data_IF_854446620341
#
_entry.id   IF_854446620341
#
_cell.length_a   1.000
_cell.length_b   1.000
_cell.length_c   1.000
_cell.angle_alpha   90.00
_cell.angle_beta   90.00
_cell.angle_gamma   90.00
#
_symmetry.space_group_name_H-M   'P 1'
#
loop_
_entity.id
_entity.type
_entity.pdbx_description
1 polymer ?
#
# COMPACT_ATOMS: atom_id res chain seq x y z
N UNK A 1 -25.50 8.09 -49.28
CA UNK A 1 -25.72 9.33 -48.09
C UNK A 1 -26.40 9.17 -47.10
N UNK A 2 -26.75 7.55 -46.60
CA UNK A 2 -27.10 6.98 -45.41
C UNK A 2 -25.68 6.54 -44.39
N UNK A 3 -24.50 6.45 -45.17
CA UNK A 3 -23.40 5.81 -44.77
C UNK A 3 -22.92 6.95 -43.96
N UNK A 4 -22.96 8.18 -44.04
CA UNK A 4 -22.00 9.39 -43.18
C UNK A 4 -22.86 9.95 -41.76
N UNK A 5 -23.62 9.29 -41.66
CA UNK A 5 -24.85 9.68 -40.21
C UNK A 5 -24.32 9.17 -39.08
N UNK A 6 -22.64 7.79 -39.29
CA UNK A 6 -22.40 7.68 -38.09
C UNK A 6 -21.10 8.22 -37.59
N UNK A 7 -20.58 9.24 -38.54
CA UNK A 7 -19.76 10.16 -37.78
C UNK A 7 -20.45 11.68 -36.91
N UNK A 8 -21.27 11.69 -37.23
CA UNK A 8 -22.50 12.64 -36.50
C UNK A 8 -22.31 12.51 -34.77
N UNK A 9 -22.48 11.58 -34.47
CA UNK A 9 -22.76 10.88 -33.07
C UNK A 9 -21.59 11.26 -32.54
N UNK A 10 -20.22 11.06 -33.02
CA UNK A 10 -18.79 10.99 -31.95
C UNK A 10 -18.67 12.48 -31.82
N UNK A 11 -19.27 14.04 -32.21
CA UNK A 11 -19.30 15.42 -31.95
C UNK A 11 -20.03 15.48 -31.18
N UNK A 12 -21.43 15.26 -30.96
CA UNK A 12 -22.31 15.43 -29.90
C UNK A 12 -21.74 15.41 -28.12
N UNK A 13 -20.51 14.85 -27.96
CA UNK A 13 -19.83 14.36 -26.24
C UNK A 13 -20.09 15.89 -25.90
N UNK A 14 -21.30 15.59 -25.02
CA UNK A 14 -21.57 16.71 -23.81
C UNK A 14 -20.30 17.21 -22.85
N UNK A 15 -19.66 17.64 -22.66
CA UNK A 15 -18.49 18.53 -22.17
C UNK A 15 -19.08 17.77 -20.40
N UNK A 16 -18.35 16.90 -20.10
CA UNK A 16 -18.31 16.63 -18.31
C UNK A 16 -18.61 17.46 -17.18
N UNK A 17 -19.55 17.49 -16.21
CA UNK A 17 -19.72 18.22 -15.80
C UNK A 17 -18.90 18.68 -14.86
N UNK A 18 -17.52 17.57 -14.70
CA UNK A 18 -16.80 18.04 -13.71
C UNK A 18 -15.69 19.05 -14.39
N UNK A 19 -15.61 18.62 -15.81
CA UNK A 19 -14.94 19.77 -16.39
C UNK A 19 -15.23 21.39 -16.35
N UNK A 20 -16.41 21.46 -16.82
CA UNK A 20 -17.21 22.99 -16.35
C UNK A 20 -17.11 23.00 -14.65
N UNK A 21 -16.82 22.26 -14.17
CA UNK A 21 -16.80 22.87 -12.61
C UNK A 21 -15.37 23.62 -12.48
N UNK A 22 -14.51 22.66 -13.07
CA UNK A 22 -13.14 23.37 -12.78
C UNK A 22 -12.57 24.43 -13.91
N UNK A 23 -13.70 24.84 -14.60
CA UNK A 23 -13.40 26.09 -15.51
C UNK A 23 -14.17 27.01 -14.45
N UNK A 24 -14.96 27.21 -14.18
CA UNK A 24 -15.80 27.95 -13.03
C UNK A 24 -14.68 28.34 -11.90
N UNK A 25 -14.25 26.94 -11.07
CA UNK A 25 -13.44 26.82 -9.75
C UNK A 25 -11.89 27.76 -10.29
N UNK A 26 -11.73 27.49 -11.17
CA UNK A 26 -10.61 28.68 -11.93
C UNK A 26 -10.59 29.97 -12.46
N UNK A 27 -11.78 30.16 -12.90
CA UNK A 27 -12.36 31.94 -12.74
C UNK A 27 -12.55 32.41 -11.60
N UNK A 28 -13.25 31.89 -10.93
CA UNK A 28 -13.45 32.01 -9.36
C UNK A 28 -12.13 32.02 -8.68
N UNK A 29 -11.44 31.76 -8.71
CA UNK A 29 -9.62 31.50 -8.28
C UNK A 29 -9.00 32.98 -9.03
N UNK A 30 -9.10 32.93 -10.05
CA UNK A 30 -8.39 34.33 -10.83
C UNK A 30 -9.22 35.80 -10.50
N UNK A 31 -10.39 35.65 -9.66
CA UNK A 31 -10.98 36.57 -9.21
C UNK A 31 -10.84 36.88 -7.48
N UNK A 32 -10.34 35.98 -7.39
CA UNK A 32 -10.56 35.68 -5.34
C UNK A 32 -9.15 35.88 -5.33
N UNK A 33 -8.10 35.12 -6.02
CA UNK A 33 -6.78 35.23 -5.30
C UNK A 33 -5.70 36.20 -6.48
N UNK A 34 -6.08 36.36 -7.97
CA UNK A 34 -5.24 36.92 -9.04
C UNK A 34 -5.19 38.59 -8.87
N UNK A 35 -6.36 38.93 -8.51
CA UNK A 35 -7.36 40.64 -8.65
C UNK A 35 -6.70 40.99 -6.97
N UNK A 36 -6.49 40.15 -6.11
CA UNK A 36 -6.09 40.23 -4.61
C UNK A 36 -4.52 40.76 -4.76
N UNK A 37 -4.73 41.57 -3.93
CA UNK A 37 -2.93 42.10 -3.70
C UNK A 37 -2.33 41.71 -2.53
N UNK A 38 -1.69 40.34 -2.40
CA UNK A 38 -1.45 40.06 -0.90
C UNK A 38 -1.14 40.79 -0.06
N UNK A 39 -0.34 42.31 -0.78
CA UNK A 39 0.23 43.34 0.74
C UNK A 39 -0.81 43.72 1.06
N UNK A 40 -2.64 44.23 0.69
CA UNK A 40 -3.60 44.42 1.05
C UNK A 40 -4.57 43.73 1.63
N UNK A 41 -4.39 42.54 1.96
CA UNK A 41 -4.79 41.62 2.66
C UNK A 41 -4.72 41.33 3.91
N UNK A 42 -5.41 41.76 4.96
CA UNK A 42 -5.60 42.57 6.19
C UNK A 42 -5.73 40.89 6.65
N UNK A 43 -6.49 39.98 6.63
CA UNK A 43 -6.79 38.73 7.14
C UNK A 43 -6.39 37.56 7.10
N UNK A 44 -5.16 37.52 6.49
CA UNK A 44 -3.92 36.26 6.66
C UNK A 44 -4.45 35.09 6.92
N UNK A 45 -6.09 34.85 6.79
CA UNK A 45 -6.88 33.90 7.07
C UNK A 45 -6.13 32.77 6.98
N UNK A 46 -4.99 31.90 5.82
CA UNK A 46 -4.43 31.16 5.75
C UNK A 46 -3.32 30.61 6.87
N UNK A 47 -2.90 31.98 7.58
CA UNK A 47 -2.03 31.38 8.75
C UNK A 47 -2.28 31.40 9.79
N UNK A 48 -3.60 32.25 10.36
CA UNK A 48 -4.70 31.79 11.34
C UNK A 48 -5.46 30.53 11.62
N UNK A 49 -5.43 30.01 10.14
CA UNK A 49 -6.34 28.42 10.17
C UNK A 49 -4.79 27.31 10.46
N UNK A 50 -3.58 28.04 10.18
CA UNK A 50 -2.53 26.71 10.35
C UNK A 50 -2.12 27.28 11.82
N UNK A 51 -2.07 28.81 12.88
CA UNK A 51 -1.77 28.39 14.30
C UNK A 51 -3.10 28.01 15.09
N UNK A 52 -4.32 28.06 14.43
CA UNK A 52 -5.19 27.47 15.18
C UNK A 52 -5.75 26.15 14.94
N UNK A 53 -5.17 24.92 14.10
CA UNK A 53 -4.86 24.05 13.91
C UNK A 53 -3.68 23.16 14.20
N UNK A 54 -2.85 23.84 14.06
CA UNK A 54 -1.34 23.47 14.65
C UNK A 54 -1.24 23.68 16.05
N UNK A 55 -0.76 24.68 16.13
CA UNK A 55 -0.44 25.38 17.88
C UNK A 55 -1.59 25.53 19.02
N UNK A 56 -2.19 26.25 18.69
CA UNK A 56 -3.38 25.51 19.36
C UNK A 56 -4.57 24.70 19.73
N UNK A 57 -4.10 23.48 18.90
CA UNK A 57 -4.39 22.40 19.38
C UNK A 57 -3.76 21.88 20.55
N UNK A 58 -2.51 21.94 20.52
CA UNK A 58 -1.63 21.52 21.47
C UNK A 58 -1.75 22.22 22.84
N UNK A 59 -1.70 23.75 22.93
CA UNK A 59 -1.91 24.50 23.75
C UNK A 59 -3.73 24.29 24.70
N UNK A 60 -4.64 23.64 23.82
CA UNK A 60 -5.83 23.52 23.80
C UNK A 60 -5.80 21.93 24.81
N UNK A 61 -4.94 20.95 24.34
CA UNK A 61 -4.80 19.81 24.96
C UNK A 61 -4.58 20.23 25.98
N UNK A 62 -3.40 20.85 26.58
CA UNK A 62 -2.50 21.34 28.26
C UNK A 62 -3.99 22.32 28.66
N UNK A 63 -4.44 22.82 28.03
CA UNK A 63 -5.29 24.20 29.00
C UNK A 63 -5.86 22.44 29.50
N UNK A 64 -6.91 22.15 28.45
CA UNK A 64 -8.14 21.11 28.58
C UNK A 64 -8.23 20.49 30.19
N UNK A 65 -6.85 20.20 30.52
CA UNK A 65 -6.33 19.27 31.60
C UNK A 65 -6.63 20.01 33.03
N UNK A 66 -5.98 21.43 32.88
CA UNK A 66 -6.07 22.33 34.33
C UNK A 66 -7.53 22.92 34.14
N UNK A 67 -8.23 23.31 33.37
CA UNK A 67 -9.85 23.44 33.03
C UNK A 67 -10.71 22.12 33.75
N UNK A 68 -10.43 21.18 33.46
CA UNK A 68 -11.27 19.75 33.75
C UNK A 68 -10.66 19.66 35.32
N UNK A 69 -9.81 20.39 35.87
CA UNK A 69 -9.83 19.91 37.87
C UNK A 69 -10.12 21.14 38.00
N UNK A 70 -9.78 22.21 37.59
CA UNK A 70 -11.34 23.16 38.42
C UNK A 70 -12.34 22.71 38.28
N UNK A 71 -12.89 22.89 37.06
CA UNK A 71 -14.24 22.16 36.56
C UNK A 71 -14.83 21.18 37.69
N UNK A 72 -13.83 20.21 38.36
CA UNK A 72 -13.68 18.94 39.11
C UNK A 72 -14.33 19.82 40.57
N UNK A 73 -13.07 20.36 41.13
CA UNK A 73 -13.36 20.99 42.35
C UNK A 73 -14.33 22.02 42.82
N UNK A 74 -15.06 23.11 41.72
CA UNK A 74 -16.23 23.38 41.91
C UNK A 74 -17.53 22.63 41.31
N UNK A 75 -17.43 21.58 40.93
CA UNK A 75 -18.66 21.07 40.81
C UNK A 75 -18.65 20.30 42.35
N UNK A 76 -17.43 20.13 42.92
CA UNK A 76 -17.66 19.45 44.28
C UNK A 76 -17.90 20.64 45.38
N UNK A 77 -18.12 21.87 45.30
CA UNK A 77 -17.85 23.07 45.74
C UNK A 77 -19.63 23.10 45.68
N UNK A 78 -20.08 22.83 44.29
CA UNK A 78 -22.03 23.45 44.23
C UNK A 78 -22.56 22.28 44.65
N UNK A 79 -21.93 21.12 44.64
CA UNK A 79 -22.37 19.76 45.30
C UNK A 79 -22.38 19.69 46.65
N UNK A 80 -21.76 20.35 47.22
CA UNK A 80 -21.60 20.47 49.43
C UNK A 80 -22.80 21.63 49.39
N UNK A 81 -23.03 22.85 48.86
CA UNK A 81 -23.65 23.94 48.75
C UNK A 81 -24.98 23.31 48.67
N UNK A 82 -25.58 22.51 47.32
CA UNK A 82 -26.50 21.88 47.20
C UNK A 82 -27.44 20.93 48.19
N UNK A 83 -26.06 20.07 49.43
CA UNK A 83 -26.50 19.13 50.07
C UNK A 83 -27.37 19.60 51.89
N UNK A 84 -26.58 21.07 51.70
CA UNK A 84 -26.39 21.91 52.49
C UNK A 84 -27.90 22.30 52.84
N UNK A 85 -28.40 22.61 51.51
CA UNK A 85 -29.80 23.40 50.99
C UNK A 85 -30.92 22.55 51.09
N UNK A 86 -30.35 20.86 50.88
CA UNK A 86 -31.51 20.09 51.12
C UNK A 86 -31.54 19.37 52.39
N UNK A 87 -30.30 19.92 53.30
CA UNK A 87 -30.40 19.11 54.88
C UNK A 87 -30.04 17.97 54.59
N UNK A 88 -29.11 17.36 53.01
CA UNK A 88 -28.56 16.32 53.05
C UNK A 88 -27.40 16.08 53.51
N UNK A 89 -26.64 14.88 54.42
CA UNK A 89 -25.26 14.60 54.78
C UNK A 89 -24.35 14.60 53.23
N UNK A 90 -23.57 15.19 53.05
CA UNK A 90 -22.69 15.09 51.79
C UNK A 90 -22.56 13.86 51.90
N UNK A 91 -22.22 13.15 50.77
CA UNK A 91 -21.15 12.23 50.49
C UNK A 91 -20.38 12.40 49.45
N UNK A 92 -19.22 12.09 49.80
CA UNK A 92 -17.85 12.40 48.48
C UNK A 92 -18.13 11.28 47.40
N UNK A 93 -18.27 11.86 46.18
CA UNK A 93 -18.52 10.88 45.14
C UNK A 93 -16.58 10.17 45.25
N UNK A 94 -17.24 8.71 46.01
CA UNK A 94 -16.04 7.74 46.06
C UNK A 94 -15.75 8.00 44.24
N UNK A 95 -14.31 8.22 43.75
CA UNK A 95 -14.18 8.05 42.28
C UNK A 95 -14.41 6.80 42.38
N UNK A 96 -14.69 5.75 41.02
CA UNK A 96 -15.15 4.10 41.28
C UNK A 96 -13.52 4.14 40.94
N UNK A 97 -12.83 3.62 41.27
CA UNK A 97 -11.56 3.18 41.34
C UNK A 97 -11.58 2.35 40.24
N UNK A 98 -11.34 2.90 38.74
CA UNK A 98 -11.00 3.07 37.58
C UNK A 98 -10.97 0.88 37.86
N UNK A 99 -11.67 0.09 38.01
CA UNK A 99 -11.77 -1.61 38.22
C UNK A 99 -10.12 -1.64 37.92
N UNK A 100 -9.52 -1.96 39.05
CA UNK A 100 -8.36 -2.05 39.18
C UNK A 100 -7.91 -2.94 38.02
N UNK A 101 -7.26 -2.28 37.05
CA UNK A 101 -7.02 -3.48 35.52
C UNK A 101 -6.34 -4.64 36.37
N UNK A 102 -6.93 -5.68 36.12
CA UNK A 102 -6.46 -7.20 36.56
C UNK A 102 -4.98 -7.11 36.31
N UNK A 103 -4.56 -6.87 38.17
CA UNK A 103 -2.97 -7.18 37.35
C UNK A 103 -2.56 -8.10 36.52
N UNK A 104 -1.70 -7.07 35.48
CA UNK A 104 -1.56 -7.34 34.40
C UNK A 104 -0.47 -8.17 34.80
N UNK A 105 -0.69 -9.69 34.57
CA UNK A 105 -0.16 -11.26 35.12
C UNK A 105 1.56 -10.36 34.72
N UNK A 106 2.54 -10.42 35.60
CA UNK A 106 4.03 -9.61 35.27
C UNK A 106 4.22 -10.47 33.99
N UNK A 107 4.71 -9.84 32.58
CA UNK A 107 4.52 -10.81 31.50
C UNK A 107 6.11 -11.81 32.26
N UNK A 108 6.20 -12.71 31.94
CA UNK A 108 7.71 -13.40 32.41
C UNK A 108 8.60 -12.69 31.21
N UNK A 109 9.67 -11.52 32.11
CA UNK A 109 10.85 -11.17 31.42
C UNK A 109 11.13 -12.42 30.49
N UNK A 110 10.87 -12.18 29.44
CA UNK A 110 11.50 -13.37 28.15
C UNK A 110 12.88 -13.34 28.35
N UNK A 111 13.56 -14.39 28.90
CA UNK A 111 14.91 -14.26 29.07
C UNK A 111 15.79 -13.65 27.66
N UNK A 112 16.49 -12.66 27.21
CA UNK A 112 17.42 -12.35 26.49
C UNK A 112 18.03 -13.37 26.10
N UNK A 113 18.19 -14.13 25.24
CA UNK A 113 18.90 -15.20 24.81
C UNK A 113 19.95 -14.89 24.17
N UNK A 114 20.13 -13.22 23.81
CA UNK A 114 21.67 -12.89 23.05
C UNK A 114 22.41 -11.50 24.27
N UNK A 115 22.03 -11.36 25.25
CA UNK A 115 22.56 -10.64 26.11
C UNK A 115 24.00 -10.61 26.46
N UNK A 116 24.96 -11.34 26.00
CA UNK A 116 26.17 -11.20 25.68
C UNK A 116 27.03 -10.69 24.28
N UNK A 117 25.45 -10.32 23.38
CA UNK A 117 26.58 -10.08 22.32
C UNK A 117 25.44 -8.76 21.75
N UNK A 118 26.74 -7.57 21.45
CA UNK A 118 26.34 -6.63 20.35
C UNK A 118 25.56 -6.61 19.23
N UNK A 119 24.59 -5.27 18.80
CA UNK A 119 23.93 -5.27 18.23
C UNK A 119 24.72 -5.70 17.01
N UNK A 120 25.76 -4.99 16.69
CA UNK A 120 26.65 -4.88 15.25
C UNK A 120 26.93 -6.26 15.04
N UNK A 121 27.44 -7.19 15.83
CA UNK A 121 27.74 -8.69 15.74
C UNK A 121 26.73 -9.45 15.66
N UNK A 122 25.16 -9.35 16.05
CA UNK A 122 24.45 -9.36 15.24
C UNK A 122 23.80 -9.01 14.18
N UNK A 123 24.26 -8.07 13.64
CA UNK A 123 23.38 -7.21 12.78
C UNK A 123 24.42 -8.01 11.26
N UNK A 124 25.48 -8.49 11.60
CA UNK A 124 26.27 -9.03 10.82
C UNK A 124 26.63 -10.42 10.82
N UNK A 125 25.70 -11.22 11.97
CA UNK A 125 25.35 -12.32 12.18
C UNK A 125 24.14 -12.76 10.87
N UNK A 126 23.30 -11.75 11.06
CA UNK A 126 22.16 -11.62 10.13
C UNK A 126 22.15 -11.44 8.32
N UNK A 127 23.31 -10.46 8.24
CA UNK A 127 23.94 -9.85 7.05
C UNK A 127 24.96 -11.60 6.47
N UNK A 128 25.52 -11.95 7.25
CA UNK A 128 26.42 -13.39 6.68
C UNK A 128 25.45 -14.26 6.63
N UNK A 129 24.52 -15.06 6.94
CA UNK A 129 23.40 -15.62 6.78
C UNK A 129 22.31 -15.02 5.36
N UNK A 130 22.81 -14.15 4.79
CA UNK A 130 21.72 -13.57 3.67
C UNK A 130 20.06 -13.10 4.15
N UNK A 131 19.69 -13.03 5.38
CA UNK A 131 18.81 -12.32 5.65
C UNK A 131 18.67 -10.72 5.75
N UNK A 132 19.35 -9.95 6.10
CA UNK A 132 19.32 -8.81 5.33
C UNK A 132 20.32 -8.80 4.21
N UNK A 133 19.32 -7.80 3.30
CA UNK A 133 19.70 -7.97 2.25
C UNK A 133 19.81 -6.06 1.56
N UNK A 134 20.83 -6.05 0.67
CA UNK A 134 20.72 -4.43 0.49
C UNK A 134 19.90 -4.32 -0.78
N UNK A 135 19.53 -3.58 -0.38
CA UNK A 135 18.16 -2.79 -1.42
C UNK A 135 18.69 -1.96 -3.05
N UNK A 136 18.48 -2.20 -4.21
CA UNK A 136 19.09 -1.58 -5.18
C UNK A 136 18.73 -0.32 -4.94
N UNK A 137 19.06 0.92 -5.93
CA UNK A 137 18.65 2.21 -5.76
C UNK A 137 17.83 1.94 -6.77
N UNK A 138 16.64 2.01 -6.01
CA UNK A 138 15.25 2.11 -7.13
C UNK A 138 14.42 3.18 -6.30
N UNK A 139 13.96 4.12 -7.39
CA UNK A 139 12.97 5.30 -6.25
C UNK A 139 11.36 5.08 -6.91
N UNK A 140 10.57 5.38 -6.45
CA UNK A 140 9.11 5.59 -6.75
C UNK A 140 9.21 5.74 -8.19
N UNK A 141 9.65 6.32 -8.91
CA UNK A 141 9.98 6.85 -10.42
C UNK A 141 9.95 5.34 -11.13
N UNK A 142 11.06 4.43 -10.70
CA UNK A 142 11.18 3.30 -11.54
C UNK A 142 9.99 2.13 -11.68
N UNK A 143 8.49 2.62 -10.59
CA UNK A 143 7.50 2.02 -10.66
C UNK A 143 6.60 2.57 -11.62
N UNK A 144 7.06 2.73 -12.56
CA UNK A 144 6.27 3.43 -13.96
C UNK A 144 4.61 2.91 -13.84
N UNK A 145 3.31 3.65 -13.84
CA UNK A 145 2.12 3.74 -13.42
C UNK A 145 1.60 4.85 -14.19
N UNK A 146 0.76 4.29 -14.64
CA UNK A 146 -0.58 5.70 -14.82
C UNK A 146 -1.68 6.04 -13.13
N UNK A 147 -2.28 6.88 -13.90
CA UNK A 147 -3.36 7.12 -12.41
C UNK A 147 -4.33 7.31 -13.09
N UNK A 148 -5.78 6.40 -12.56
CA UNK A 148 -7.26 6.44 -13.56
C UNK A 148 -7.62 7.74 -12.48
N UNK A 149 -7.66 8.93 -13.22
CA UNK A 149 -8.15 9.70 -13.58
C UNK A 149 -9.74 10.40 -13.27
N UNK A 150 -10.20 9.11 -14.12
CA UNK A 150 -11.29 8.72 -14.63
C UNK A 150 -12.32 8.03 -14.32
N UNK A 151 -11.29 7.60 -12.97
CA UNK A 151 -12.25 6.51 -12.19
C UNK A 151 -13.55 6.69 -11.79
N UNK A 152 -13.58 8.14 -11.06
CA UNK A 152 -15.08 8.77 -10.10
C UNK A 152 -16.38 8.53 -11.85
N UNK A 153 -15.88 8.82 -12.89
CA UNK A 153 -17.11 8.71 -13.79
C UNK A 153 -16.96 7.54 -14.30
N UNK A 154 -16.39 6.50 -14.06
CA UNK A 154 -16.87 4.71 -14.36
C UNK A 154 -17.45 4.12 -13.27
N UNK A 155 -17.27 4.63 -11.64
CA UNK A 155 -18.40 4.30 -10.66
C UNK A 155 -20.10 4.61 -11.36
N UNK A 156 -20.53 3.28 -10.73
CA UNK A 156 -21.55 3.36 -10.45
C UNK A 156 -22.31 4.50 -9.50
N UNK A 157 -23.56 4.90 -10.23
CA UNK A 157 -24.51 5.76 -9.48
C UNK A 157 -24.18 5.46 -8.16
N UNK A 158 -23.88 4.61 -7.11
CA UNK A 158 -23.88 3.61 -5.59
C UNK A 158 -22.50 4.11 -5.63
N UNK A 159 -21.36 4.78 -6.41
CA UNK A 159 -20.14 4.77 -6.10
C UNK A 159 -19.05 3.63 -5.57
N UNK A 160 -19.86 2.30 -5.65
CA UNK A 160 -18.65 1.27 -5.65
C UNK A 160 -17.91 1.14 -7.01
N UNK A 161 -16.71 1.11 -7.39
CA UNK A 161 -16.15 0.73 -8.28
C UNK A 161 -16.25 -1.19 -8.55
N UNK A 162 -16.43 -1.09 -9.90
CA UNK A 162 -16.55 -2.60 -10.41
C UNK A 162 -15.13 -3.13 -11.13
N UNK A 163 -13.83 -2.07 -11.33
CA UNK A 163 -12.85 -2.24 -11.86
C UNK A 163 -11.54 -2.22 -10.52
N UNK A 164 -11.00 -2.97 -10.47
CA UNK A 164 -9.70 -3.09 -9.02
C UNK A 164 -9.14 -1.40 -9.62
N UNK A 165 -8.20 -1.16 -8.32
CA UNK A 165 -7.29 -0.41 -8.51
C UNK A 165 -6.71 -0.08 -9.85
N UNK A 166 -6.13 1.02 -10.34
CA UNK A 166 -5.07 1.37 -11.11
C UNK A 166 -4.04 1.24 -10.56
N UNK A 167 -2.73 0.44 -11.08
CA UNK A 167 -1.64 1.05 -10.93
C UNK A 167 -0.91 2.02 -9.98
N UNK A 168 -1.32 3.49 -10.37
CA UNK A 168 -0.85 4.60 -9.97
C UNK A 168 -1.93 4.73 -8.32
N UNK A 169 -3.15 4.45 -8.34
CA UNK A 169 -3.36 4.19 -6.78
C UNK A 169 -3.12 3.33 -5.73
N UNK A 170 -2.29 2.65 -6.34
CA UNK A 170 -1.44 1.08 -5.55
C UNK A 170 -0.09 2.16 -4.62
N UNK A 171 0.47 3.06 -5.89
CA UNK A 171 1.89 4.01 -5.27
C UNK A 171 0.96 4.77 -4.58
N UNK A 172 0.14 5.45 -4.83
CA UNK A 172 -0.17 6.32 -3.42
C UNK A 172 -0.49 5.51 -1.99
N UNK A 173 -1.08 4.48 -2.00
CA UNK A 173 -1.59 3.91 -0.91
C UNK A 173 0.09 3.21 -0.02
N UNK A 174 0.95 3.41 -1.28
CA UNK A 174 2.46 2.82 -0.81
C UNK A 174 3.09 3.88 -0.45
N UNK A 175 2.67 5.52 -0.71
CA UNK A 175 3.30 6.11 -0.32
C UNK A 175 2.88 6.97 1.16
N UNK A 176 1.48 6.96 1.04
CA UNK A 176 1.27 6.36 2.80
C UNK A 176 1.27 5.47 3.57
N UNK A 177 1.56 4.59 3.38
CA UNK A 177 2.53 3.73 4.38
C UNK A 177 3.96 3.82 4.70
N UNK A 178 5.00 4.44 3.45
CA UNK A 178 5.73 5.04 3.94
C UNK A 178 5.62 6.01 4.73
N UNK A 179 5.09 7.28 4.86
CA UNK A 179 5.24 8.10 5.45
C UNK A 179 4.82 7.86 6.90
N UNK A 180 3.79 6.81 7.41
CA UNK A 180 3.92 5.94 8.65
C UNK A 180 5.08 5.41 8.84
N UNK A 181 5.96 5.02 8.00
CA UNK A 181 7.28 4.29 8.30
C UNK A 181 8.49 5.79 8.73
N UNK A 182 8.38 6.77 8.13
CA UNK A 182 9.37 7.80 8.43
C UNK A 182 8.94 8.83 9.75
N UNK A 183 7.46 8.94 9.85
CA UNK A 183 7.06 9.97 10.64
C UNK A 183 6.21 9.02 11.84
N UNK A 184 6.54 9.56 13.23
CA UNK A 184 5.52 8.73 14.44
C UNK A 184 4.44 9.45 14.51
N UNK A 185 3.85 10.52 13.94
CA UNK A 185 2.53 11.36 13.88
C UNK A 185 1.71 10.09 13.18
N UNK A 186 1.72 9.76 11.77
CA UNK A 186 1.18 9.20 11.04
C UNK A 186 1.15 7.61 11.21
N UNK A 187 -0.55 7.26 11.27
CA UNK A 187 -0.52 5.85 11.47
C UNK A 187 -0.94 4.93 10.08
N UNK A 188 0.09 3.98 10.51
CA UNK A 188 0.58 2.89 9.76
C UNK A 188 -0.23 1.72 9.79
N UNK A 189 -0.23 0.63 8.76
CA UNK A 189 -0.15 -0.90 9.26
C UNK A 189 0.93 -1.84 9.18
N UNK A 190 0.90 -2.25 10.61
CA UNK A 190 1.93 -3.37 11.35
C UNK A 190 2.51 -4.07 10.09
N UNK A 191 1.52 -4.77 9.15
CA UNK A 191 1.67 -5.52 7.77
C UNK A 191 0.68 -5.40 6.69
N UNK A 192 1.37 -5.18 5.99
CA UNK A 192 0.85 -4.83 4.13
C UNK A 192 1.39 -6.01 3.43
N UNK A 193 0.35 -6.58 2.79
CA UNK A 193 0.06 -7.65 1.50
C UNK A 193 0.24 -6.86 0.46
N UNK A 194 1.12 -7.24 -0.77
CA UNK A 194 1.15 -6.72 -1.92
C UNK A 194 0.66 -8.46 -2.40
N UNK A 195 -0.44 -8.14 -3.81
CA UNK A 195 -1.10 -9.45 -4.40
C UNK A 195 -1.28 -9.26 -5.72
N UNK A 196 -0.39 -10.07 -6.92
CA UNK A 196 -0.38 -9.60 -8.03
C UNK A 196 -0.01 -10.84 -9.37
N UNK A 197 0.02 -10.71 -10.32
CA UNK A 197 0.50 -11.36 -11.22
C UNK A 197 2.03 -11.72 -10.85
N UNK A 198 2.87 -13.01 -11.43
CA UNK A 198 3.67 -12.95 -11.76
C UNK A 198 3.99 -12.17 -12.59
N UNK A 199 6.13 -11.31 -12.11
CA UNK A 199 6.68 -10.66 -13.19
C UNK A 199 6.10 -9.05 -12.87
N UNK A 200 4.89 -8.50 -12.14
CA UNK A 200 4.13 -7.62 -12.08
C UNK A 200 4.63 -6.46 -11.36
N UNK A 201 6.24 -6.14 -10.92
CA UNK A 201 6.69 -5.29 -10.32
C UNK A 201 6.29 -5.43 -8.48
N UNK A 202 6.00 -6.96 -7.84
CA UNK A 202 5.83 -6.75 -6.43
C UNK A 202 6.56 -6.61 -5.85
N UNK A 203 8.17 -7.04 -6.35
CA UNK A 203 8.86 -7.59 -5.54
C UNK A 203 9.50 -6.15 -5.54
N UNK A 204 9.81 -5.38 -6.27
CA UNK A 204 10.57 -3.97 -7.18
C UNK A 204 9.52 -2.71 -6.11
N UNK A 205 8.65 -3.04 -5.88
CA UNK A 205 7.65 -2.23 -5.12
C UNK A 205 8.45 -2.30 -3.42
N UNK A 206 8.54 -3.31 -3.03
CA UNK A 206 9.12 -3.87 -2.27
C UNK A 206 10.36 -3.40 -1.41
N UNK A 207 11.10 -3.43 -2.55
CA UNK A 207 12.76 -2.95 -2.54
C UNK A 207 12.46 -1.15 -2.54
N UNK A 208 11.51 -0.61 -3.88
CA UNK A 208 11.01 0.54 -3.85
C UNK A 208 10.87 1.10 -1.97
N UNK A 209 10.46 0.58 -1.35
CA UNK A 209 9.50 1.10 -0.01
C UNK A 209 11.00 0.88 0.83
N UNK A 210 11.87 -0.03 0.87
CA UNK A 210 13.16 0.12 1.85
C UNK A 210 14.56 1.33 1.22
N UNK A 211 14.32 1.39 0.34
CA UNK A 211 15.18 2.06 -0.01
C UNK A 211 15.20 3.63 0.28
N UNK A 212 13.82 4.16 -0.50
CA UNK A 212 13.43 5.22 -0.08
C UNK A 212 13.27 6.03 1.57
N UNK A 213 13.07 4.73 2.01
CA UNK A 213 12.96 5.32 3.86
C UNK A 213 14.16 4.72 4.42
N UNK A 214 15.37 4.26 3.59
CA UNK A 214 16.44 3.93 4.31
C UNK A 214 16.27 2.55 5.39
N UNK A 215 15.75 1.79 4.90
CA UNK A 215 15.53 0.98 5.81
C UNK A 215 16.24 -0.76 5.76
N UNK A 216 16.23 -1.09 6.71
CA UNK A 216 17.02 -2.29 6.82
C UNK A 216 16.01 -3.41 6.04
N UNK A 217 16.48 -4.13 5.48
CA UNK A 217 15.32 -4.83 5.08
C UNK A 217 15.82 -6.52 5.14
N UNK A 218 14.85 -7.24 5.80
CA UNK A 218 15.20 -8.60 5.98
C UNK A 218 13.92 -9.04 5.34
N UNK A 219 14.80 -9.93 4.98
CA UNK A 219 14.36 -11.27 3.94
C UNK A 219 14.16 -12.83 4.79
N UNK A 220 12.78 -12.58 5.44
CA UNK A 220 12.39 -13.94 5.58
C UNK A 220 11.66 -15.12 5.13
N UNK A 221 11.62 -14.66 3.61
CA UNK A 221 11.04 -15.86 2.97
C UNK A 221 11.59 -17.25 2.90
N UNK A 222 10.57 -18.37 2.95
CA UNK A 222 10.41 -19.69 3.29
C UNK A 222 11.80 -20.74 2.98
N UNK A 223 12.23 -19.96 1.25
CA UNK A 223 13.49 -20.62 0.76
C UNK A 223 14.50 -20.23 1.52
N UNK A 224 14.77 -19.08 2.49
CA UNK A 224 15.61 -18.59 3.08
C UNK A 224 15.89 -19.32 4.71
N UNK A 225 14.66 -19.61 5.27
CA UNK A 225 14.41 -20.06 6.36
C UNK A 225 14.21 -21.72 6.29
N UNK A 226 14.16 -22.34 5.05
CA UNK A 226 14.36 -23.57 5.24
C UNK A 226 15.19 -24.56 6.10
N UNK A 227 16.33 -23.68 5.96
CA UNK A 227 17.35 -24.51 7.09
C UNK A 227 17.23 -24.66 8.14
N UNK A 228 16.26 -23.87 9.07
CA UNK A 228 16.18 -23.48 10.30
C UNK A 228 15.34 -24.74 11.18
N UNK A 229 15.84 -25.23 12.16
CA UNK A 229 14.79 -25.88 12.74
C UNK A 229 13.70 -25.21 14.11
N UNK A 230 12.89 -25.78 14.67
CA UNK A 230 12.39 -25.33 15.25
C UNK A 230 12.92 -24.19 15.97
N UNK A 231 13.96 -24.56 16.96
CA UNK A 231 14.32 -23.61 18.08
C UNK A 231 15.24 -22.60 17.16
N UNK A 232 16.34 -22.92 16.52
CA UNK A 232 16.84 -22.07 15.82
C UNK A 232 16.43 -20.59 14.38
N UNK A 233 14.87 -21.41 14.50
CA UNK A 233 13.84 -20.25 14.13
C UNK A 233 13.48 -19.38 15.08
N UNK A 234 13.72 -19.93 16.63
CA UNK A 234 12.83 -18.94 17.80
C UNK A 234 14.20 -18.44 17.71
N UNK A 235 15.44 -18.59 17.80
CA UNK A 235 16.46 -17.78 18.11
C UNK A 235 16.61 -16.69 16.87
N UNK A 236 16.51 -17.19 15.40
CA UNK A 236 16.16 -16.28 14.64
C UNK A 236 15.64 -14.70 14.95
N UNK A 237 13.81 -15.19 15.06
CA UNK A 237 13.41 -14.22 14.93
C UNK A 237 13.44 -13.61 16.64
N UNK A 238 14.51 -13.99 17.69
CA UNK A 238 14.44 -13.06 18.46
C UNK A 238 15.46 -11.65 17.63
N UNK A 239 16.64 -12.37 17.67
CA UNK A 239 18.05 -11.47 16.43
C UNK A 239 17.19 -10.67 15.72
N UNK A 240 16.25 -11.07 14.94
CA UNK A 240 15.89 -10.52 14.05
C UNK A 240 14.58 -9.32 14.41
N UNK A 241 13.67 -9.50 15.58
CA UNK A 241 13.34 -8.34 16.19
C UNK A 241 14.32 -7.69 16.96
N UNK A 242 15.36 -7.90 17.69
CA UNK A 242 16.18 -7.15 18.36
C UNK A 242 16.63 -6.21 17.47
N UNK A 243 17.55 -6.52 16.70
CA UNK A 243 17.86 -5.76 15.27
C UNK A 243 16.61 -5.26 14.69
N UNK A 244 15.63 -5.36 14.56
CA UNK A 244 14.95 -4.38 13.99
C UNK A 244 14.15 -3.42 14.52
N UNK A 245 14.35 -3.66 16.21
CA UNK A 245 14.41 -2.31 16.91
C UNK A 245 15.61 -1.23 17.04
N UNK A 246 16.40 -2.31 17.06
CA UNK A 246 17.93 -1.03 17.23
C UNK A 246 18.06 -0.02 15.87
N UNK A 247 17.80 -0.96 14.40
CA UNK A 247 18.30 -0.29 13.42
C UNK A 247 16.44 -0.16 12.61
N UNK A 248 16.02 1.39 13.30
CA UNK A 248 14.51 1.31 12.58
C UNK A 248 15.57 2.89 11.61
N UNK A 249 14.54 3.22 10.55
CA UNK A 249 13.10 2.19 10.08
C UNK A 249 13.59 0.82 9.36
N UNK A 250 11.93 -0.66 9.52
CA UNK A 250 12.86 -1.83 9.51
C UNK A 250 11.93 -2.09 8.64
N UNK A 251 12.26 -2.83 7.91
CA UNK A 251 11.05 -3.99 7.11
C UNK A 251 11.54 -5.47 6.97
N UNK A 252 10.31 -5.95 7.56
CA UNK A 252 10.52 -7.85 7.58
C UNK A 252 9.66 -7.85 6.30
N UNK A 253 10.42 -9.11 5.25
CA UNK A 253 10.10 -8.68 4.19
C UNK A 253 9.67 -10.66 4.44
N UNK A 254 8.55 -10.57 3.56
CA UNK A 254 8.37 -12.53 3.13
C UNK A 254 7.58 -12.26 1.74
N UNK A 255 8.70 -13.46 0.83
CA UNK A 255 8.44 -13.73 -0.82
C UNK A 255 7.12 -14.89 -0.72
N UNK A 256 6.22 -14.68 -1.38
CA UNK A 256 5.20 -15.82 -1.52
C UNK A 256 4.35 -16.24 -0.24
N UNK A 257 4.40 -15.40 0.55
CA UNK A 257 3.60 -15.54 1.82
C UNK A 257 2.51 -16.45 1.78
N UNK A 258 1.88 -16.59 0.20
CA UNK A 258 0.65 -17.44 0.23
C UNK A 258 1.23 -19.06 0.82
N UNK A 259 2.86 -19.53 0.41
CA UNK A 259 3.44 -20.39 0.69
C UNK A 259 3.20 -21.14 2.28
N UNK A 260 3.69 -20.01 3.23
CA UNK A 260 3.66 -20.19 4.58
C UNK A 260 1.75 -20.59 4.99
N UNK A 261 1.18 -19.82 4.23
CA UNK A 261 -0.39 -20.43 4.86
C UNK A 261 -0.97 -21.02 3.75
N UNK A 262 -0.15 -22.54 3.08
CA UNK A 262 -0.82 -23.48 2.54
C UNK A 262 -2.13 -24.05 2.78
N UNK A 263 -3.20 -24.24 1.56
CA UNK A 263 -4.22 -25.33 2.51
C UNK A 263 -3.30 -26.94 2.29
N UNK A 264 -3.35 -27.13 1.04
CA UNK A 264 -2.35 -28.22 0.58
C UNK A 264 -0.62 -28.06 -0.04
N UNK A 265 0.17 -28.35 1.10
CA UNK A 265 1.38 -28.09 0.50
C UNK A 265 1.98 -28.84 -0.86
N UNK A 266 2.10 -28.80 -2.13
CA UNK A 266 2.87 -29.62 -2.92
C UNK A 266 3.67 -30.30 -2.73
N UNK A 267 3.45 -31.86 -3.17
CA UNK A 267 4.90 -32.67 -2.64
C UNK A 267 6.31 -31.96 -3.13
N UNK A 268 6.32 -31.51 -4.13
CA UNK A 268 7.63 -30.97 -4.69
C UNK A 268 8.25 -30.23 -3.59
N UNK A 269 7.37 -29.16 -3.13
CA UNK A 269 7.88 -28.08 -2.16
C UNK A 269 7.60 -28.41 -0.89
N UNK A 270 7.44 -29.82 -0.57
CA UNK A 270 7.26 -30.13 1.23
C UNK A 270 8.92 -30.09 2.06
N UNK A 271 9.79 -30.10 1.05
CA UNK A 271 11.05 -30.00 1.49
C UNK A 271 11.75 -28.73 2.13
N UNK A 272 10.86 -27.07 1.76
CA UNK A 272 10.74 -25.88 2.38
C UNK A 272 9.98 -25.44 3.61
N UNK A 273 9.71 -27.01 4.09
CA UNK A 273 8.70 -26.85 5.47
C UNK A 273 8.32 -25.41 5.89
N UNK A 274 7.43 -24.95 4.70
CA UNK A 274 6.80 -23.06 4.54
C UNK A 274 6.22 -22.86 5.58
N UNK A 275 5.92 -23.71 6.47
CA UNK A 275 4.32 -23.53 7.42
C UNK A 275 5.38 -23.44 8.65
N UNK A 276 6.63 -23.79 8.93
CA UNK A 276 7.33 -23.26 10.23
C UNK A 276 7.09 -21.63 10.56
N UNK A 277 7.16 -20.80 9.61
CA UNK A 277 6.66 -19.39 9.65
C UNK A 277 5.47 -19.01 10.63
N UNK A 278 4.32 -19.86 9.98
CA UNK A 278 2.99 -19.47 10.26
C UNK A 278 2.99 -19.15 11.71
N UNK A 279 3.42 -20.25 12.60
CA UNK A 279 3.17 -19.88 14.66
C UNK A 279 3.70 -18.24 14.30
N UNK A 280 5.29 -18.55 14.19
CA UNK A 280 6.26 -17.48 14.21
C UNK A 280 5.56 -15.66 13.88
N UNK A 281 5.16 -15.42 12.74
CA UNK A 281 5.29 -14.38 12.59
C UNK A 281 3.57 -14.01 12.98
N UNK A 282 2.82 -14.64 14.00
CA UNK A 282 1.46 -14.16 14.38
C UNK A 282 1.80 -13.87 15.53
N UNK A 283 2.95 -14.66 16.18
CA UNK A 283 3.49 -14.51 17.62
C UNK A 283 4.07 -13.98 18.10
N UNK A 284 5.60 -13.59 17.60
CA UNK A 284 6.54 -13.15 17.23
C UNK A 284 6.78 -11.75 17.02
N UNK A 285 6.46 -11.63 15.88
CA UNK A 285 6.78 -10.56 14.82
C UNK A 285 5.38 -9.72 15.18
N UNK A 286 4.12 -9.93 14.63
CA UNK A 286 3.07 -8.93 14.34
C UNK A 286 3.22 -8.72 16.41
N UNK A 287 2.82 -9.73 17.50
CA UNK A 287 2.67 -8.99 18.80
C UNK A 287 3.64 -8.25 19.30
N UNK A 288 5.34 -8.34 18.53
CA UNK A 288 6.08 -7.66 18.92
C UNK A 288 6.50 -6.00 18.53
N UNK A 289 6.06 -5.93 17.45
CA UNK A 289 5.32 -4.60 16.79
C UNK A 289 4.64 -3.82 17.25
N UNK A 290 5.16 -2.58 18.05
CA UNK A 290 4.23 -2.01 18.73
C UNK A 290 3.54 -0.70 17.35
N UNK A 291 2.91 0.23 17.83
CA UNK A 291 2.19 1.23 16.89
C UNK A 291 3.37 2.06 17.04
N UNK A 292 4.04 2.51 17.62
CA UNK A 292 5.19 3.73 18.00
C UNK A 292 5.96 3.13 17.24
N UNK A 293 6.57 1.60 17.00
CA UNK A 293 8.00 0.75 16.28
C UNK A 293 7.87 1.48 14.59
N UNK A 294 8.46 2.15 14.12
CA UNK A 294 8.88 2.07 12.65
C UNK A 294 9.20 1.17 11.92
N UNK A 295 9.14 -0.27 12.19
CA UNK A 295 8.68 -1.47 11.75
C UNK A 295 7.61 -2.36 10.69
N UNK A 296 7.72 -2.71 9.80
CA UNK A 296 6.39 -3.16 9.25
C UNK A 296 6.97 -4.25 8.41
N UNK A 297 6.08 -5.69 8.86
CA UNK A 297 5.89 -6.62 8.12
C UNK A 297 5.30 -6.53 6.25
N UNK A 298 6.24 -6.72 5.48
CA UNK A 298 5.72 -6.36 4.29
C UNK A 298 5.92 -7.57 3.42
N UNK A 299 4.22 -8.59 2.99
CA UNK A 299 4.80 -9.93 2.09
C UNK A 299 3.91 -9.73 0.38
N UNK A 300 4.88 -10.34 -0.05
CA UNK A 300 4.27 -10.43 -1.51
C UNK A 300 3.53 -12.05 -1.91
N UNK A 301 2.48 -11.79 -2.95
CA UNK A 301 2.11 -13.27 -3.11
C UNK A 301 1.57 -13.42 -4.49
N UNK A 302 1.94 -14.55 -5.29
CA UNK A 302 0.75 -14.37 -6.32
C UNK A 302 -0.17 -15.70 -6.69
N UNK A 303 -0.64 -16.41 -5.54
CA UNK A 303 -1.41 -17.10 -5.75
C UNK A 303 -2.02 -16.90 -4.30
N UNK A 304 -2.89 -16.10 -3.87
CA UNK A 304 -3.39 -15.85 -2.68
C UNK A 304 -4.87 -16.88 -2.16
N UNK A 305 -5.14 -17.44 -2.99
CA UNK A 305 -6.29 -18.35 -2.71
C UNK A 305 -6.00 -19.76 -2.27
N UNK A 306 -4.85 -20.30 -2.53
CA UNK A 306 -4.33 -20.99 -2.31
C UNK A 306 -4.16 -21.34 -0.76
N UNK A 307 -3.62 -19.89 -0.08
CA UNK A 307 -3.42 -19.71 1.18
C UNK A 307 -5.21 -19.99 2.15
N UNK A 308 -4.84 -20.81 3.42
CA UNK A 308 -5.97 -20.57 4.06
C UNK A 308 -6.41 -19.29 4.50
N UNK A 309 -7.17 -19.56 5.02
CA UNK A 309 -7.94 -17.56 5.77
C UNK A 309 -7.24 -16.91 6.78
N UNK A 310 -6.39 -17.53 7.64
CA UNK A 310 -5.56 -16.90 8.57
C UNK A 310 -5.17 -16.49 7.97
N UNK A 311 -4.29 -16.23 7.03
CA UNK A 311 -2.80 -15.54 6.08
C UNK A 311 -3.80 -14.62 5.90
N UNK A 312 -5.33 -13.63 6.06
CA UNK A 312 -5.77 -12.61 5.63
C UNK A 312 -6.01 -11.91 6.85
N UNK A 313 -6.04 -12.31 8.07
CA UNK A 313 -5.90 -11.82 9.30
C UNK A 313 -4.73 -11.80 9.90
N UNK A 314 -3.37 -11.76 9.26
CA UNK A 314 -2.59 -11.55 9.57
C UNK A 314 -1.73 -10.27 8.81
N UNK A 315 -2.07 -9.77 7.98
CA UNK A 315 -2.16 -8.65 6.92
C UNK A 315 -3.14 -7.76 7.21
N UNK A 316 -3.27 -6.34 7.61
CA UNK A 316 -4.22 -5.39 7.92
C UNK A 316 -4.40 -4.89 6.27
N UNK A 317 -3.46 -4.44 5.71
CA UNK A 317 -3.66 -3.82 4.31
C UNK A 317 -3.33 -5.01 3.25
N UNK A 318 -4.42 -5.62 2.10
CA UNK A 318 -3.55 -6.05 1.47
C UNK A 318 -3.98 -4.97 -0.03
N UNK A 319 -3.43 -5.00 -0.78
CA UNK A 319 -3.29 -4.63 -1.92
C UNK A 319 -3.24 -5.04 -3.36
N UNK A 320 -3.28 -5.40 -4.54
CA UNK A 320 -3.86 -5.81 -5.85
C UNK A 320 -3.14 -4.84 -6.55
N UNK A 321 -2.08 -5.62 -7.30
CA UNK A 321 -1.67 -4.99 -8.20
C UNK A 321 -1.82 -5.32 -9.73
N UNK A 322 -3.11 -4.73 -10.61
CA UNK A 322 -3.34 -4.98 -11.35
C UNK A 322 -2.35 -5.22 -12.66
N UNK A 323 -2.77 -6.17 -13.87
CA UNK A 323 -2.92 -5.47 -15.20
C UNK A 323 -2.06 -4.06 -15.79
N UNK A 324 -0.95 -4.29 -16.46
CA UNK A 324 -1.10 -3.32 -17.02
C UNK A 324 -1.99 -2.41 -18.24
N UNK A 325 -2.76 -1.17 -17.74
CA UNK A 325 -3.97 -0.93 -18.35
C UNK A 325 -2.82 0.07 -19.92
N UNK A 326 -3.88 0.89 -20.84
CA UNK A 326 -3.36 1.44 -21.93
C UNK A 326 -2.43 2.57 -21.67
N UNK A 327 -2.84 3.20 -20.27
CA UNK A 327 -1.96 4.00 -20.40
C UNK A 327 -1.14 3.82 -19.61
N UNK A 328 -0.59 3.03 -18.51
CA UNK A 328 1.01 2.49 -17.83
C UNK A 328 1.80 1.68 -18.63
N UNK A 329 0.70 1.07 -19.64
CA UNK A 329 1.80 0.39 -20.90
C UNK A 329 2.57 1.43 -22.00
N UNK A 330 1.64 2.49 -22.06
CA UNK A 330 2.36 3.16 -23.06
C UNK A 330 3.40 4.16 -22.03
N UNK A 331 3.45 4.38 -20.67
CA UNK A 331 4.41 5.27 -19.97
C UNK A 331 6.01 4.17 -19.94
N UNK A 332 5.19 3.04 -19.91
CA UNK A 332 6.36 1.80 -19.78
C UNK A 332 7.00 1.93 -21.28
N UNK A 333 6.44 1.80 -22.17
CA UNK A 333 6.84 1.30 -23.75
C UNK A 333 7.77 2.80 -23.61
N UNK A 334 7.47 3.77 -23.41
CA UNK A 334 7.78 5.56 -23.61
C UNK A 334 9.42 5.40 -22.93
N UNK A 335 9.16 5.10 -21.36
CA UNK A 335 10.10 5.33 -20.82
C UNK A 335 11.16 4.32 -20.50
N UNK A 336 11.23 3.08 -20.55
CA UNK A 336 11.95 1.82 -20.77
C UNK A 336 12.82 1.82 -22.42
N UNK A 337 11.65 2.08 -23.12
CA UNK A 337 12.40 2.19 -24.56
C UNK A 337 13.60 3.54 -24.76
N UNK A 338 12.81 4.68 -24.20
CA UNK A 338 14.09 5.50 -24.56
C UNK A 338 15.02 5.25 -23.34
N UNK A 339 15.29 4.63 -22.27
CA UNK A 339 16.61 4.23 -22.00
C UNK A 339 17.16 3.42 -22.42
N UNK A 340 17.14 2.62 -23.52
CA UNK A 340 17.42 1.33 -24.23
C UNK A 340 17.77 1.94 -25.75
N UNK A 341 17.04 2.97 -26.41
CA UNK A 341 17.32 3.17 -27.62
C UNK A 341 17.53 4.66 -27.92
N UNK A 342 17.03 6.07 -26.91
CA UNK A 342 17.49 6.99 -27.05
C UNK A 342 15.86 7.40 -27.29
N UNK A 343 16.06 8.75 -27.01
CA UNK A 343 14.34 9.98 -27.40
C UNK A 343 14.17 10.03 -28.88
N UNK A 344 15.35 9.56 -29.61
CA UNK A 344 15.19 10.31 -31.20
C UNK A 344 14.96 8.67 -31.99
N UNK A 345 14.77 7.85 -31.37
CA UNK A 345 15.04 6.79 -32.12
C UNK A 345 13.59 6.06 -32.82
N UNK A 346 12.45 6.26 -31.83
CA UNK A 346 11.12 5.80 -31.75
C UNK A 346 10.19 7.01 -32.16
N UNK A 347 9.17 7.05 -33.29
CA UNK A 347 7.75 7.61 -33.98
C UNK A 347 6.98 7.38 -32.49
N UNK A 348 6.57 8.40 -32.01
CA UNK A 348 5.02 8.29 -31.31
C UNK A 348 3.85 7.61 -32.05
N UNK A 349 3.67 7.29 -32.77
CA UNK A 349 3.19 6.52 -33.12
C UNK A 349 3.21 4.84 -32.81
N UNK A 350 4.66 4.63 -32.81
CA UNK A 350 5.22 3.43 -32.52
C UNK A 350 4.35 2.82 -30.93
N UNK A 351 4.90 3.89 -29.68
CA UNK A 351 4.10 3.87 -29.06
C UNK A 351 3.00 3.90 -28.68
N UNK A 352 2.15 4.51 -29.17
CA UNK A 352 0.63 3.78 -29.07
C UNK A 352 0.09 2.39 -29.21
N UNK A 353 1.14 2.10 -30.55
CA UNK A 353 0.59 1.07 -31.28
C UNK A 353 0.90 -0.48 -30.17
N UNK A 354 2.38 -0.26 -29.66
CA UNK A 354 3.13 -1.19 -29.01
C UNK A 354 1.94 -1.46 -27.63
N UNK A 355 1.75 0.22 -27.40
CA UNK A 355 0.86 0.24 -26.14
C UNK A 355 -0.36 -0.96 -26.30
N UNK A 356 -0.91 -0.55 -27.13
CA UNK A 356 -2.28 -1.98 -28.18
C UNK A 356 -2.24 -3.43 -27.94
N UNK A 357 -0.93 -3.25 -28.45
CA UNK A 357 -0.80 -4.82 -28.48
C UNK A 357 -0.74 -5.22 -27.58
N UNK A 358 0.53 -4.60 -26.78
CA UNK A 358 0.84 -5.60 -25.22
C UNK A 358 0.12 -5.01 -23.69
N UNK A 359 -1.06 -4.11 -24.20
CA UNK A 359 -1.92 -4.06 -22.97
C UNK A 359 -2.47 -5.65 -22.09
N UNK A 360 -2.47 -5.03 -21.24
CA UNK A 360 -2.87 -6.11 -20.32
C UNK A 360 -1.62 -7.20 -19.90
N UNK A 361 -0.54 -7.24 -20.67
CA UNK A 361 0.52 -7.82 -19.75
C UNK A 361 1.47 -7.43 -18.60
N UNK A 362 2.16 -7.99 -18.19
CA UNK A 362 2.51 -8.03 -17.08
C UNK A 362 3.54 -6.84 -17.06
N UNK A 363 4.28 -6.18 -16.60
CA UNK A 363 5.38 -4.67 -16.36
C UNK A 363 6.56 -5.45 -16.67
N UNK A 364 6.81 -6.66 -16.19
CA UNK A 364 8.19 -6.90 -15.76
C UNK A 364 8.11 -7.63 -17.46
N UNK A 365 7.09 -8.80 -17.59
CA UNK A 365 7.53 -9.13 -19.28
C UNK A 365 7.63 -8.23 -20.25
N UNK A 366 7.39 -7.17 -20.12
CA UNK A 366 7.92 -6.18 -21.24
C UNK A 366 8.98 -5.65 -21.12
N UNK A 367 9.18 -5.49 -20.00
CA UNK A 367 10.91 -5.14 -19.62
C UNK A 367 11.49 -5.69 -20.03
N UNK A 368 11.24 -6.98 -19.86
CA UNK A 368 12.46 -8.23 -19.76
C UNK A 368 12.35 -8.47 -21.56
N UNK A 369 11.47 -8.17 -21.93
CA UNK A 369 11.38 -8.25 -23.25
C UNK A 369 12.09 -7.35 -24.24
N UNK A 370 11.48 -6.28 -23.96
CA UNK A 370 12.82 -4.63 -24.26
C UNK A 370 14.38 -5.39 -23.95
N UNK A 371 14.70 -5.57 -22.90
CA UNK A 371 15.89 -5.57 -22.55
C UNK A 371 16.88 -6.76 -23.26
N UNK A 372 15.84 -8.22 -23.54
CA UNK A 372 16.30 -9.33 -24.76
C UNK A 372 16.38 -9.17 -26.03
N UNK A 373 15.18 -7.67 -26.49
CA UNK A 373 15.02 -7.62 -28.00
C UNK A 373 16.56 -6.55 -28.35
N UNK A 374 16.86 -5.80 -27.17
CA UNK A 374 17.96 -4.93 -27.57
C UNK A 374 19.01 -5.22 -26.64
N UNK A 375 19.36 -6.09 -26.95
CA UNK A 375 20.88 -6.79 -26.79
C UNK A 375 22.32 -5.25 -27.07
N UNK A 376 23.03 -5.25 -26.72
CA UNK A 376 24.42 -4.53 -26.98
C UNK A 376 24.51 -4.48 -28.66
N UNK A 377 24.16 -5.73 -29.08
CA UNK A 377 24.24 -5.54 -31.05
C UNK A 377 22.84 -5.20 -31.38
N UNK A 378 22.35 -5.53 -31.12
CA UNK A 378 21.02 -4.18 -31.87
C UNK A 378 20.74 -3.68 -31.31
N UNK A 379 21.34 -2.83 -30.20
CA UNK A 379 21.44 -0.85 -29.96
C UNK A 379 22.38 -0.63 -31.03
N UNK A 380 23.61 -1.19 -31.35
CA UNK A 380 24.76 -0.37 -32.52
C UNK A 380 24.10 -0.78 -33.61
N UNK A 381 23.25 -1.15 -33.99
CA UNK A 381 22.24 -1.34 -35.19
C UNK A 381 21.62 -0.14 -35.32
N UNK A 382 20.54 -0.06 -34.17
CA UNK A 382 19.60 1.17 -34.89
C UNK A 382 19.73 2.12 -35.58
N UNK A 383 21.01 2.75 -35.78
CA UNK A 383 21.37 4.05 -36.77
C UNK A 383 21.27 3.86 -38.11
N UNK A 384 21.14 2.37 -38.56
CA UNK A 384 21.32 1.41 -39.52
C UNK A 384 20.33 0.92 -40.50
N UNK A 385 19.36 0.35 -38.96
CA UNK A 385 18.11 -0.56 -38.93
C UNK A 385 17.27 0.09 -38.23
N UNK A 386 16.62 0.77 -38.31
CA UNK A 386 15.11 1.21 -37.37
C UNK A 386 14.57 0.60 -36.50
N UNK A 387 14.24 0.51 -35.47
CA UNK A 387 13.50 -0.35 -34.63
C UNK A 387 12.03 -0.75 -35.60
N UNK A 388 11.71 -2.38 -35.72
CA UNK A 388 10.33 -2.39 -35.62
C UNK A 388 9.44 -3.04 -34.53
N UNK A 389 8.23 -2.71 -34.21
CA UNK A 389 7.54 -3.65 -33.38
C UNK A 389 7.50 -5.18 -33.34
N UNK A 390 7.79 -5.22 -34.88
CA UNK A 390 7.41 -7.08 -34.68
C UNK A 390 8.58 -7.39 -34.19
N UNK A 391 9.51 -6.90 -33.97
CA UNK A 391 10.93 -7.54 -33.08
C UNK A 391 10.74 -7.99 -32.19
N UNK A 392 9.59 -6.73 -31.03
CA UNK A 392 9.22 -7.37 -29.86
C UNK A 392 8.35 -8.66 -30.20
N UNK A 393 6.98 -8.68 -31.04
CA UNK A 393 6.39 -9.56 -31.21
C UNK A 393 6.77 -10.60 -31.38
N UNK A 394 7.87 -11.03 -31.95
CA UNK A 394 8.49 -12.08 -32.71
C UNK A 394 9.13 -12.82 -31.59
N UNK A 395 9.83 -12.07 -30.36
CA UNK A 395 10.44 -12.19 -28.93
C UNK A 395 9.76 -12.79 -28.21
N UNK A 396 8.42 -12.36 -27.71
CA UNK A 396 7.49 -12.65 -27.08
C UNK A 396 6.75 -14.13 -27.29
N UNK A 397 6.53 -14.29 -28.60
CA UNK A 397 6.03 -15.55 -29.02
C UNK A 397 6.93 -16.50 -29.26
N UNK A 398 8.50 -16.23 -30.07
CA UNK A 398 9.62 -17.18 -29.36
C UNK A 398 10.11 -17.64 -28.58
N UNK A 399 9.55 -16.76 -27.11
CA UNK A 399 10.24 -17.42 -25.74
C UNK A 399 9.60 -18.77 -25.65
N UNK A 400 10.36 -19.32 -24.51
CA UNK A 400 9.73 -20.76 -24.45
C UNK A 400 9.67 -20.98 -22.90
N UNK A 401 8.22 -20.68 -22.55
CA UNK A 401 7.05 -20.92 -23.01
C UNK A 401 6.87 -19.32 -23.57
N UNK A 402 5.97 -19.14 -24.28
CA UNK A 402 5.75 -18.20 -25.12
C UNK A 402 4.88 -17.47 -24.23
N UNK A 403 5.21 -16.04 -23.77
CA UNK A 403 4.52 -15.33 -22.94
C UNK A 403 2.94 -14.82 -23.55
N UNK A 404 2.33 -15.11 -22.46
CA UNK A 404 0.80 -14.50 -22.93
C UNK A 404 0.36 -13.36 -21.51
N UNK A 405 -0.29 -12.42 -21.94
CA UNK A 405 -1.32 -11.46 -20.96
C UNK A 405 -2.20 -12.56 -19.80
N UNK A 406 -1.88 -12.78 -18.66
CA UNK A 406 -2.60 -13.33 -17.44
C UNK A 406 -4.37 -13.41 -17.57
N UNK A 407 -4.64 -14.66 -17.82
CA UNK A 407 -6.47 -14.94 -17.98
C UNK A 407 -6.76 -14.02 -17.47
N UNK A 408 -7.99 -13.66 -18.05
CA UNK A 408 -9.59 -13.28 -17.23
C UNK A 408 -10.06 -13.83 -15.99
N UNK A 409 -10.10 -14.84 -16.00
CA UNK A 409 -10.08 -16.10 -14.49
C UNK A 409 -9.20 -15.83 -13.70
N UNK A 410 -7.76 -15.51 -14.06
CA UNK A 410 -6.71 -15.45 -12.97
C UNK A 410 -7.32 -14.34 -12.57
N UNK A 411 -7.44 -13.37 -12.86
CA UNK A 411 -7.62 -12.28 -12.35
C UNK A 411 -8.83 -11.94 -11.78
N UNK A 412 -10.09 -12.24 -11.83
CA UNK A 412 -11.32 -12.82 -11.04
C UNK A 412 -11.04 -13.26 -10.13
N UNK A 413 -9.94 -14.38 -10.22
CA UNK A 413 -9.68 -14.67 -8.58
C UNK A 413 -9.15 -13.92 -8.06
N UNK A 414 -8.13 -13.12 -8.24
CA UNK A 414 -6.88 -11.95 -7.41
C UNK A 414 -8.29 -10.88 -7.03
N UNK A 415 -9.35 -10.71 -7.93
CA UNK A 415 -10.30 -9.47 -7.03
C UNK A 415 -11.82 -10.10 -6.30
N UNK A 416 -11.47 -11.61 -6.55
CA UNK A 416 -12.46 -11.97 -5.43
C UNK A 416 -12.12 -12.32 -4.15
N UNK A 417 -10.61 -12.65 -4.23
CA UNK A 417 -9.67 -12.47 -2.85
C UNK A 417 -9.42 -10.86 -2.30
N UNK A 418 -9.10 -10.32 -3.41
CA UNK A 418 -9.13 -8.78 -2.55
C UNK A 418 -10.15 -8.15 -2.17
N UNK A 419 -11.32 -8.15 -2.81
CA UNK A 419 -12.69 -7.96 -2.37
C UNK A 419 -12.66 -8.63 -0.61
N UNK A 420 -12.73 -9.94 -0.98
CA UNK A 420 -12.68 -10.84 0.65
C UNK A 420 -11.90 -10.43 1.62
N UNK A 421 -10.45 -9.64 1.39
CA UNK A 421 -9.47 -9.35 2.40
C UNK A 421 -9.29 -8.32 2.71
N UNK A 422 -9.92 -6.95 2.23
CA UNK A 422 -10.41 -5.77 2.32
C UNK A 422 -11.36 -5.36 2.93
N UNK A 423 -12.46 -6.79 3.24
CA UNK A 423 -14.12 -6.54 3.39
C UNK A 423 -14.86 -5.98 2.36
N UNK A 424 -14.75 -5.77 1.44
CA UNK A 424 -15.17 -5.20 0.54
C UNK A 424 -16.76 -5.73 0.02
N UNK A 425 -16.58 -7.08 0.13
CA UNK A 425 -17.90 -8.05 -0.13
C UNK A 425 -18.72 -8.10 0.95
N UNK A 426 -18.62 -7.25 1.98
CA UNK A 426 -19.45 -7.37 3.44
C UNK A 426 -20.06 -6.07 3.08
N UNK A 427 -19.11 -4.96 2.58
CA UNK A 427 -19.94 -3.69 2.33
C UNK A 427 -20.82 -3.78 1.37
N UNK A 428 -20.00 -4.35 0.05
CA UNK A 428 -21.67 -4.28 -1.36
C UNK A 428 -22.40 -5.19 -0.78
N UNK A 429 -22.73 -6.20 -0.10
CA UNK A 429 -23.90 -7.13 0.52
C UNK A 429 -24.70 -5.94 1.26
N UNK A 430 -24.37 -5.56 2.10
CA UNK A 430 -24.73 -4.58 3.04
C UNK A 430 -25.58 -3.17 2.30
N UNK A 431 -25.13 -2.94 1.12
CA UNK A 431 -24.85 -1.90 0.19
C UNK A 431 -26.99 -2.56 -0.93
N UNK A 432 -26.31 -3.56 -1.52
CA UNK A 432 -27.35 -3.85 -2.18
C UNK A 432 -28.54 -4.59 -1.38
N UNK A 433 -28.82 -5.13 0.09
CA UNK A 433 -29.38 -5.48 0.90
C UNK A 433 -30.53 -3.92 1.07
N UNK A 434 -29.56 -2.90 1.07
CA UNK A 434 -30.35 -1.51 1.50
C UNK A 434 -31.20 -1.23 0.71
N UNK A 435 -30.49 -1.19 -0.90
CA UNK A 435 -30.72 -0.99 -2.02
C UNK A 435 -32.51 -1.46 -2.75
N UNK A 436 -32.49 -3.26 -2.47
CA UNK A 436 -33.75 -3.76 -2.39
C UNK A 436 -34.62 -3.69 -1.34
N UNK A 437 -34.26 -3.02 -0.31
CA UNK A 437 -35.40 -2.56 0.60
C UNK A 437 -35.73 -1.17 0.54
N UNK A 438 -34.69 -0.24 -0.09
CA UNK A 438 -35.14 1.03 -0.16
C UNK A 438 -36.38 0.89 -1.70
N UNK A 439 -36.30 -0.27 -3.08
CA UNK A 439 -37.10 -0.34 -3.30
C UNK A 439 -38.44 -1.45 -3.63
N UNK A 440 -38.51 -1.73 -2.35
CA UNK A 440 -39.48 -2.65 -1.90
C UNK A 440 -40.58 -1.42 -1.15
N UNK A 441 -40.06 -0.14 -0.32
CA UNK A 441 -40.61 0.44 0.49
C UNK A 441 -40.76 1.82 -0.64
N UNK A 442 -40.45 1.72 -2.20
CA UNK A 442 -41.21 3.19 -3.18
C UNK A 442 -42.06 1.88 -3.74
N UNK A 443 -42.55 0.41 -4.05
CA UNK A 443 -43.63 -0.30 -4.27
C UNK A 443 -44.65 -0.52 -3.24
#
# INVERSE_FOLDING_TARGET
MKEHGIYDIAYDMKTNKNILNIEKTIKQYSIDWRMIDEYLNKNHEAIKDWVTEGELAIIHRELRALVDEYMRLEYEILRKALCMDLNKKYKPQRHKKGKSKKKKKKKKKVKDMTADRTLESLYEELKAEGIIEKCEKKTFESFISDFNFVADDTRDEDHLTTLGPAKGDIKMVVQECMLGLGEFTVDKPKSLCIAGPLNNGKKLLSQIIAFEIDAVFMNLSPEKTQAYSNEDLNYLMHVVMKVAKAFQPAIIFIQDVHRVYWKRIPKEQEYLNPRLLQKVISTKILKAIKKEDKIMLLGTTDAPWSAKPKMRRVFQKSLLIPRCDYGTSFLLWLEVLANYAGDDSVDDYVYSALAKVFKNYNSGDVTDNIADTLDVRRRMKLKSKPLSPFEFLTNFIGANPPIFPPEEKLMEKFQKWYQKANKLSIARRKFFKKKEEKNKKKK
#
